data_IF_747587317141
#
_entry.id   IF_747587317141
#
_cell.length_a   1.000
_cell.length_b   1.000
_cell.length_c   1.000
_cell.angle_alpha   90.00
_cell.angle_beta   90.00
_cell.angle_gamma   90.00
#
_symmetry.space_group_name_H-M   'P 1'
#
loop_
_entity.id
_entity.type
_entity.pdbx_description
1 polymer ?
#
# COMPACT_ATOMS: atom_id res chain seq x y z
N UNK A 1 2.40 -8.62 -13.75
CA UNK A 1 3.13 -7.81 -13.04
C UNK A 1 3.56 -8.80 -11.77
N UNK A 2 4.20 -8.88 -10.98
CA UNK A 2 4.66 -10.16 -9.80
C UNK A 2 3.87 -9.54 -8.91
N UNK A 3 2.96 -10.61 -8.38
CA UNK A 3 2.78 -10.26 -7.09
C UNK A 3 3.60 -10.39 -5.64
N UNK A 4 4.04 -9.55 -4.67
CA UNK A 4 4.95 -9.77 -3.96
C UNK A 4 4.05 -9.34 -2.31
N UNK A 5 2.81 -8.54 -2.60
CA UNK A 5 2.17 -8.18 -1.13
C UNK A 5 1.10 -9.19 -1.00
N UNK A 6 0.97 -9.56 0.12
CA UNK A 6 -0.34 -10.67 0.61
C UNK A 6 -1.01 -9.87 1.16
N UNK A 7 -2.09 -10.96 1.72
CA UNK A 7 -3.64 -10.03 2.01
C UNK A 7 -3.69 -9.33 3.39
N UNK A 8 -2.83 -9.62 4.53
CA UNK A 8 -2.51 -8.70 5.53
C UNK A 8 -1.78 -7.56 5.49
N UNK A 9 -0.81 -7.63 4.69
CA UNK A 9 -0.22 -6.43 4.15
C UNK A 9 -0.62 -5.41 3.02
N UNK A 10 -1.85 -6.36 2.69
CA UNK A 10 -2.78 -4.98 1.99
C UNK A 10 -3.55 -4.48 2.40
N UNK A 11 -4.63 -5.50 3.64
CA UNK A 11 -5.77 -4.89 4.80
C UNK A 11 -4.32 -3.65 5.57
N UNK A 12 -3.63 -4.03 6.31
CA UNK A 12 -2.61 -2.86 6.55
C UNK A 12 -2.61 -1.24 5.83
N UNK A 13 -1.94 -1.80 4.79
CA UNK A 13 -1.70 -0.21 3.81
C UNK A 13 -3.25 0.44 3.31
N UNK A 14 -4.38 -0.52 3.30
CA UNK A 14 -5.47 -0.17 2.99
C UNK A 14 -6.09 1.08 4.46
N UNK A 15 -5.78 0.46 5.40
CA UNK A 15 -6.63 1.11 6.88
C UNK A 15 -5.29 2.45 6.86
N UNK A 16 -4.06 1.80 6.81
CA UNK A 16 -3.13 3.31 6.82
C UNK A 16 -4.06 4.50 5.51
N UNK A 17 -4.00 4.11 4.43
CA UNK A 17 -4.83 4.79 3.33
C UNK A 17 -5.69 5.41 4.03
N UNK A 18 -6.79 4.75 4.60
CA UNK A 18 -7.84 5.71 4.93
C UNK A 18 -7.47 6.24 6.24
N UNK A 19 -7.14 5.99 7.52
CA UNK A 19 -6.40 6.89 8.30
C UNK A 19 -5.42 8.15 8.00
N UNK A 20 -4.60 7.96 6.73
CA UNK A 20 -4.38 9.33 6.37
C UNK A 20 -4.96 10.30 5.57
N UNK A 21 -5.97 9.73 4.83
CA UNK A 21 -7.14 10.50 4.07
C UNK A 21 -8.07 11.13 5.23
N UNK A 22 -8.27 10.51 6.73
CA UNK A 22 -9.14 11.39 7.59
C UNK A 22 -8.20 12.14 8.27
N UNK A 23 -7.05 11.74 8.50
CA UNK A 23 -5.97 13.25 8.63
C UNK A 23 -5.31 14.19 8.41
N UNK A 24 -5.55 14.29 6.31
CA UNK A 24 -5.25 14.99 6.25
C UNK A 24 -6.65 15.86 5.81
N UNK A 25 -7.74 15.11 5.96
CA UNK A 25 -9.08 16.00 5.29
C UNK A 25 -9.63 17.10 6.56
N UNK A 26 -9.36 16.12 8.19
CA UNK A 26 -10.23 16.59 9.25
C UNK A 26 -9.05 17.55 10.01
N UNK A 27 -8.55 17.09 10.68
CA UNK A 27 -7.36 17.66 11.69
C UNK A 27 -6.67 18.29 11.42
N UNK A 28 -6.08 18.38 10.25
CA UNK A 28 -5.38 19.12 9.21
C UNK A 28 -5.99 20.35 8.33
N UNK A 29 -7.49 20.48 8.72
CA UNK A 29 -8.23 21.33 7.85
C UNK A 29 -7.83 21.53 6.35
N UNK A 30 -7.60 19.59 5.53
CA UNK A 30 -7.42 19.66 4.54
C UNK A 30 -8.54 20.57 3.51
N UNK A 31 -9.76 19.76 3.87
CA UNK A 31 -11.11 20.33 3.84
C UNK A 31 -11.39 21.74 3.50
N UNK A 32 -11.05 22.47 4.44
CA UNK A 32 -10.73 24.68 4.42
C UNK A 32 -9.51 24.57 3.63
N UNK A 33 -8.76 24.01 2.60
CA UNK A 33 -7.76 24.69 2.00
C UNK A 33 -6.39 24.36 1.96
N UNK A 34 -6.43 23.98 3.54
CA UNK A 34 -4.76 23.39 4.45
C UNK A 34 -4.15 23.02 3.18
N UNK A 35 -3.17 23.43 2.99
CA UNK A 35 -2.01 22.84 1.78
C UNK A 35 -1.93 21.53 2.12
N UNK A 36 -1.11 21.98 3.16
CA UNK A 36 -0.75 20.60 4.51
C UNK A 36 -1.25 19.09 4.35
N UNK A 37 -2.57 19.49 4.79
CA UNK A 37 -3.60 18.82 4.60
C UNK A 37 -4.14 18.16 3.41
N UNK A 38 -4.30 19.03 2.43
CA UNK A 38 -4.27 18.37 1.13
C UNK A 38 -3.00 17.60 0.06
N UNK A 39 -1.99 17.71 0.96
CA UNK A 39 -0.81 17.01 0.54
C UNK A 39 -0.89 15.24 1.00
N UNK A 40 -1.26 15.56 2.54
CA UNK A 40 -1.42 14.12 3.25
C UNK A 40 -2.21 13.70 2.64
N UNK A 41 -3.68 13.69 2.36
CA UNK A 41 -4.67 13.47 1.60
C UNK A 41 -4.17 12.62 0.06
N UNK A 42 -3.75 13.46 -0.76
CA UNK A 42 -2.92 13.49 -1.97
C UNK A 42 -1.59 11.71 -1.47
N UNK A 43 -0.94 12.05 -0.65
CA UNK A 43 -0.07 11.27 -0.66
C UNK A 43 -0.69 9.83 -0.32
N UNK A 44 -1.86 9.74 0.96
CA UNK A 44 -2.60 8.81 0.88
C UNK A 44 -3.21 7.66 -0.55
N UNK A 45 -2.85 8.46 -1.32
CA UNK A 45 -3.26 7.47 -2.58
C UNK A 45 -1.97 6.11 -3.14
N UNK A 46 -1.01 6.81 -2.74
CA UNK A 46 0.01 5.49 -2.73
C UNK A 46 -0.38 4.75 -2.16
N UNK A 47 -0.73 4.11 -0.86
CA UNK A 47 -0.98 2.98 -0.70
C UNK A 47 -2.11 2.50 -0.69
N UNK A 48 -3.40 3.31 -1.26
CA UNK A 48 -4.37 2.47 -2.04
C UNK A 48 -4.11 1.76 -3.18
N UNK A 49 -3.14 2.50 -4.44
CA UNK A 49 -2.07 2.68 -5.70
C UNK A 49 -1.46 0.48 -5.08
N UNK A 50 -0.88 0.65 -4.12
CA UNK A 50 -0.08 -0.53 -3.51
C UNK A 50 -1.15 -1.72 -3.43
N UNK A 51 -2.13 -1.09 -2.83
CA UNK A 51 -3.28 -2.68 -2.37
C UNK A 51 -3.79 -3.14 -3.50
N UNK A 52 -4.25 -1.99 -4.81
CA UNK A 52 -5.16 -1.95 -5.74
C UNK A 52 -3.73 -3.28 -6.95
N UNK A 53 -2.64 -2.68 -6.83
CA UNK A 53 -1.78 -3.44 -7.62
C UNK A 53 -0.92 -4.90 -7.20
N UNK A 54 -1.13 -5.18 -5.94
CA UNK A 54 -0.57 -5.98 -5.37
C UNK A 54 0.81 -6.16 -5.62
N UNK A 55 1.31 -5.16 -5.73
CA UNK A 55 2.98 -4.73 -5.83
C UNK A 55 3.69 -3.89 -5.45
N UNK A 56 4.97 -3.97 -3.99
CA UNK A 56 5.54 -3.29 -4.06
C UNK A 56 6.98 -2.82 -4.28
N UNK A 57 6.99 -1.63 -4.84
CA UNK A 57 8.53 -1.51 -5.40
C UNK A 57 9.37 -1.70 -4.46
N UNK A 58 9.14 -1.16 -3.00
CA UNK A 58 10.55 -1.30 -2.05
C UNK A 58 10.22 -3.27 -1.64
N UNK A 59 9.81 -3.78 -1.78
CA UNK A 59 9.47 -5.24 -1.79
C UNK A 59 10.44 -5.96 -2.83
N UNK A 60 10.04 -5.14 -3.87
CA UNK A 60 11.36 -5.97 -4.63
C UNK A 60 12.14 -5.55 -5.16
N UNK A 61 12.77 -4.33 -4.38
CA UNK A 61 14.08 -3.75 -4.55
C UNK A 61 14.69 -4.81 -3.34
N UNK A 62 14.21 -5.15 -2.53
CA UNK A 62 14.52 -5.41 -1.18
C UNK A 62 14.46 -7.16 -1.48
N UNK A 63 13.94 -7.72 -2.49
CA UNK A 63 13.85 -9.17 -2.59
C UNK A 63 13.14 -9.81 -1.61
N UNK A 64 12.00 -9.17 -1.09
CA UNK A 64 11.33 -9.55 -0.13
C UNK A 64 9.91 -9.57 -0.46
N UNK A 65 8.98 -10.63 0.11
CA UNK A 65 7.67 -10.74 0.15
C UNK A 65 6.75 -10.79 1.55
N UNK A 66 5.84 -10.46 1.20
CA UNK A 66 4.65 -10.78 2.28
C UNK A 66 3.50 -11.85 2.53
N UNK A 67 3.84 -12.45 1.02
CA UNK A 67 2.69 -13.63 0.31
C UNK A 67 2.64 -14.90 1.60
N UNK A 68 1.84 -15.10 1.99
CA UNK A 68 1.42 -16.51 2.90
C UNK A 68 2.00 -17.58 2.21
N UNK A 69 2.19 -18.88 3.05
CA UNK A 69 2.36 -20.29 1.76
C UNK A 69 1.21 -20.84 1.27
N UNK A 70 -0.15 -20.33 1.31
CA UNK A 70 -1.05 -20.46 0.48
C UNK A 70 -1.08 -19.25 -0.46
N UNK A 71 -0.62 -18.27 -0.81
CA UNK A 71 -0.48 -17.06 -1.67
C UNK A 71 0.46 -17.36 -2.53
N UNK A 72 1.36 -18.12 -1.99
CA UNK A 72 2.72 -18.32 -2.63
C UNK A 72 2.55 -19.72 -4.10
N UNK A 73 1.72 -20.68 -3.03
CA UNK A 73 1.33 -21.80 -3.85
C UNK A 73 -0.06 -21.40 -4.99
N UNK A 74 -0.68 -19.93 -4.73
CA UNK A 74 -1.53 -19.72 -6.21
C UNK A 74 -0.87 -18.80 -7.12
N UNK A 75 -0.08 -17.57 -6.32
CA UNK A 75 0.62 -16.99 -7.73
C UNK A 75 1.74 -17.12 -8.34
N UNK A 76 2.60 -18.45 -7.54
CA UNK A 76 3.74 -18.43 -7.56
C UNK A 76 5.02 -17.64 -6.42
N UNK A 77 6.13 -18.34 -6.50
CA UNK A 77 7.04 -17.81 -5.48
C UNK A 77 7.43 -16.13 -6.23
N UNK A 78 7.47 -15.17 -5.73
CA UNK A 78 8.13 -14.21 -6.04
C UNK A 78 9.51 -13.47 -6.13
N UNK A 79 10.20 -14.39 -5.55
CA UNK A 79 11.70 -14.95 -5.62
C UNK A 79 11.89 -15.95 -6.45
N UNK A 80 11.19 -16.37 -6.64
CA UNK A 80 12.22 -17.91 -7.61
C UNK A 80 12.86 -17.02 -8.55
N UNK A 81 14.09 -17.49 -8.65
CA UNK A 81 15.11 -17.46 -9.81
C UNK A 81 14.32 -18.26 -11.37
N UNK A 82 14.04 -17.05 -12.20
CA UNK A 82 13.84 -17.39 -13.49
C UNK A 82 14.87 -18.09 -14.38
#
# INVERSE_FOLDING_TARGET
MTKNVGMIDRLLRFLLGVLLVWLGLWPMNGLHGNVLGILVALVSLLPFYMVATRSCFVFKWLHIHSLSKAECRRYGDPLAKK
#
